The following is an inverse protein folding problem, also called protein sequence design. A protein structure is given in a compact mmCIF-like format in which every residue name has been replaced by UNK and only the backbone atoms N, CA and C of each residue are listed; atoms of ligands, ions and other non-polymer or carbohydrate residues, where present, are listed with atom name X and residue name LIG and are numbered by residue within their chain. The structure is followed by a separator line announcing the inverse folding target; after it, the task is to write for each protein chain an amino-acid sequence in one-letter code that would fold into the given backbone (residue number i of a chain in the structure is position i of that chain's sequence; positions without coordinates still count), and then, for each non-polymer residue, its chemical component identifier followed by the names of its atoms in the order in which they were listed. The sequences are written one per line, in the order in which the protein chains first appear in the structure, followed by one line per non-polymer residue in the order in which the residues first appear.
data_IF_366122075483
#
_entry.id   IF_366122075483
#
_cell.length_a   1.000
_cell.length_b   1.000
_cell.length_c   1.000
_cell.angle_alpha   90.00
_cell.angle_beta   90.00
_cell.angle_gamma   90.00
#
_symmetry.space_group_name_H-M   'P 1'
#
loop_
_entity.id
_entity.type
_entity.pdbx_description
1 polymer ?
#
# COMPACT_ATOMS: atom_id res chain seq x y z
N UNK A 1 1.16 -10.57 16.17
CA UNK A 1 1.62 -9.72 15.65
C UNK A 1 1.50 -10.10 14.32
N UNK A 2 0.07 -9.79 13.62
CA UNK A 2 -0.17 -10.03 12.34
C UNK A 2 0.87 -8.95 11.33
N UNK A 3 1.95 -9.78 10.78
CA UNK A 3 2.71 -9.78 9.97
C UNK A 3 1.72 -8.62 8.48
N UNK A 4 2.18 -7.47 8.02
CA UNK A 4 0.84 -6.43 7.45
C UNK A 4 1.60 -7.29 5.58
N UNK A 5 2.70 -7.79 5.58
CA UNK A 5 3.12 -8.65 4.97
C UNK A 5 2.04 -9.65 4.42
N UNK A 6 1.84 -10.19 5.38
CA UNK A 6 1.22 -11.53 5.15
C UNK A 6 -0.03 -11.16 4.92
N UNK A 7 -0.72 -9.86 4.98
CA UNK A 7 -1.69 -9.29 4.84
C UNK A 7 -1.89 -9.41 2.55
N UNK A 8 -1.01 -8.61 2.55
CA UNK A 8 -0.43 -8.54 1.15
C UNK A 8 -0.04 -9.46 0.21
N UNK A 9 0.49 -10.82 0.92
CA UNK A 9 0.53 -12.27 0.11
C UNK A 9 -0.71 -13.17 0.01
N UNK A 10 -1.72 -12.58 0.91
CA UNK A 10 -2.89 -13.25 1.00
C UNK A 10 -4.12 -12.71 -0.12
N UNK A 11 -3.78 -11.42 -0.83
CA UNK A 11 -4.27 -11.44 -2.05
C UNK A 11 -4.30 -12.01 -3.45
N UNK A 12 -4.45 -12.93 -3.76
CA UNK A 12 -3.85 -13.72 -4.89
C UNK A 12 -4.21 -13.03 -6.48
N UNK A 13 -4.19 -11.49 -5.93
CA UNK A 13 -4.96 -10.15 -7.03
C UNK A 13 -4.17 -9.28 -6.76
N UNK A 14 -3.93 -8.48 -7.50
CA UNK A 14 -3.13 -7.09 -7.46
C UNK A 14 -4.40 -6.37 -6.30
N UNK A 15 -3.68 -5.14 -5.79
CA UNK A 15 -4.32 -4.99 -4.37
C UNK A 15 -5.35 -3.82 -5.47
N UNK A 16 -6.14 -3.44 -4.89
CA UNK A 16 -7.29 -2.69 -5.32
C UNK A 16 -7.08 -1.26 -4.68
N UNK A 17 -7.72 -0.51 -5.22
CA UNK A 17 -6.96 1.53 -5.19
C UNK A 17 -7.50 1.65 -3.52
N UNK A 18 -8.50 1.06 -3.03
CA UNK A 18 -9.06 0.77 -2.03
C UNK A 18 -8.53 0.14 -0.52
N UNK A 19 -7.90 -0.86 -1.05
CA UNK A 19 -6.89 -1.32 0.26
C UNK A 19 -5.17 -0.66 0.19
N UNK A 20 -4.66 -0.51 -1.49
CA UNK A 20 -3.49 0.56 -1.38
C UNK A 20 -3.97 1.71 -0.21
N UNK A 21 -5.16 2.40 -0.12
CA UNK A 21 -5.59 3.71 0.27
C UNK A 21 -5.46 3.21 1.91
N UNK A 22 -6.00 2.16 2.31
CA UNK A 22 -5.98 1.71 3.68
C UNK A 22 -4.94 1.01 3.93
N UNK A 23 -4.03 0.75 3.02
CA UNK A 23 -2.33 0.33 3.84
C UNK A 23 -1.71 2.19 3.61
N UNK A 24 -1.89 2.56 2.80
CA UNK A 24 -1.55 4.29 2.86
C UNK A 24 -2.25 4.52 4.26
N UNK A 25 -2.95 4.54 4.91
CA UNK A 25 -3.49 5.13 5.72
C UNK A 25 -3.26 4.03 7.49
N UNK A 26 -2.58 3.31 7.38
CA UNK A 26 -1.87 2.43 8.32
C UNK A 26 -0.34 2.88 8.43
N UNK A 27 0.43 3.07 7.42
CA UNK A 27 1.76 3.39 7.12
C UNK A 27 1.57 4.61 7.59
N UNK A 28 0.84 6.04 7.50
CA UNK A 28 0.69 7.24 8.26
C UNK A 28 0.59 7.17 9.55
N UNK A 29 0.42 6.31 10.40
CA UNK A 29 0.02 5.69 11.94
C UNK A 29 1.27 5.45 12.29
N UNK A 30 1.93 4.73 11.21
CA UNK A 30 3.48 4.58 11.48
C UNK A 30 4.62 5.29 12.13
N UNK A 31 5.67 5.56 12.59
CA UNK A 31 6.90 6.37 12.23
C UNK A 31 7.36 6.38 11.05
N UNK A 32 7.57 7.99 10.86
CA UNK A 32 8.25 8.35 9.50
C UNK A 32 9.44 7.85 9.48
N UNK A 33 10.24 6.49 9.11
CA UNK A 33 10.86 6.27 9.30
C UNK A 33 11.48 6.66 7.94
N UNK A 34 12.54 6.60 7.26
CA UNK A 34 13.22 6.29 5.84
C UNK A 34 12.25 5.42 5.12
N UNK A 35 12.41 4.34 5.50
CA UNK A 35 12.06 3.04 5.08
C UNK A 35 10.26 2.89 4.71
N UNK A 36 9.73 3.58 6.07
CA UNK A 36 8.14 3.87 5.59
C UNK A 36 7.59 5.19 4.49
N UNK A 37 8.94 6.23 4.62
CA UNK A 37 8.62 7.04 3.81
C UNK A 37 8.61 6.39 2.00
N UNK A 38 9.44 5.77 1.85
CA UNK A 38 9.68 5.13 0.82
C UNK A 38 8.55 4.14 0.20
N UNK A 39 8.57 3.18 0.88
CA UNK A 39 6.87 3.05 0.85
C UNK A 39 5.82 3.11 0.59
N UNK A 40 5.81 4.52 1.04
CA UNK A 40 4.50 5.48 1.22
C UNK A 40 4.89 5.91 -0.32
N UNK A 41 5.76 6.55 -0.88
CA UNK A 41 5.74 7.04 -2.57
C UNK A 41 5.44 5.42 -3.24
N UNK A 42 6.37 4.64 -2.80
CA UNK A 42 6.14 3.06 -3.75
C UNK A 42 4.42 3.34 -3.95
N UNK A 43 3.54 3.08 -2.44
CA UNK A 43 2.15 3.06 -2.94
C UNK A 43 1.44 3.80 -3.50
N UNK A 44 1.97 5.13 -3.64
CA UNK A 44 1.35 6.35 -4.29
C UNK A 44 1.58 6.28 -5.48
N UNK A 45 2.70 5.70 -6.14
CA UNK A 45 2.86 5.36 -7.59
C UNK A 45 2.19 4.13 -8.07
N UNK A 46 1.82 2.86 -7.44
CA UNK A 46 1.26 2.10 -7.19
C UNK A 46 -0.41 2.41 -8.05
N UNK A 47 -0.90 3.08 -6.54
CA UNK A 47 -2.17 3.91 -6.46
C UNK A 47 -2.44 4.43 -7.71
N UNK A 48 -1.76 5.34 -8.45
CA UNK A 48 -1.65 6.07 -10.01
C UNK A 48 -1.75 5.05 -11.08
N UNK A 49 -1.01 3.53 -10.82
CA UNK A 49 -0.99 3.00 -11.92
C UNK A 49 -2.37 2.16 -12.09
N UNK A 50 -2.34 1.88 -10.84
CA UNK A 50 -3.70 1.01 -10.60
C UNK A 50 -5.46 1.62 -11.28
N UNK A 51 -4.85 3.38 -10.95
CA UNK A 51 -6.21 4.09 -11.41
C UNK A 51 -5.94 4.25 -12.91
N UNK A 52 -5.33 4.56 -13.32
CA UNK A 52 -4.80 4.49 -14.79
C UNK A 52 -5.04 3.29 -15.68
N UNK A 53 -4.86 1.61 -15.46
CA UNK A 53 -5.35 0.69 -15.67
C UNK A 53 -6.89 0.36 -15.52
N UNK A 54 -7.36 1.16 -14.66
CA UNK A 54 -8.83 1.22 -14.26
C UNK A 54 -10.10 2.06 -15.30
N UNK A 55 -9.15 2.63 -15.51
CA UNK A 55 -9.62 4.22 -16.63
C UNK A 55 -9.85 3.39 -18.23
#
# INVERSE_FOLDING_TARGET
MVDIVSLTASVDGIPTVAETDAILAELRQMPRTVQNTSLMDDLLEFRSLLTAATE
#
